data_IF_587614814349
#
_entry.id   IF_587614814349
#
_cell.length_a   1.000
_cell.length_b   1.000
_cell.length_c   1.000
_cell.angle_alpha   90.00
_cell.angle_beta   90.00
_cell.angle_gamma   90.00
#
_symmetry.space_group_name_H-M   'P 1'
#
loop_
_entity.id
_entity.type
_entity.pdbx_description
1 polymer ?
#
# COMPACT_ATOMS: atom_id res chain seq x y z
N UNK A 1 -9.34 -13.69 -1.25
CA UNK A 1 -8.03 -14.05 0.04
C UNK A 1 -7.99 -13.18 1.20
N UNK A 2 -8.02 -13.12 2.48
CA UNK A 2 -7.99 -12.61 3.50
C UNK A 2 -6.52 -12.32 3.68
N UNK A 3 -5.61 -11.41 3.60
CA UNK A 3 -4.54 -10.98 4.00
C UNK A 3 -4.52 -10.61 5.07
N UNK A 4 -3.91 -11.03 6.48
CA UNK A 4 -3.54 -10.18 8.37
C UNK A 4 -2.53 -10.36 8.09
N UNK A 5 -2.45 -8.72 8.49
CA UNK A 5 -1.48 -8.30 8.63
C UNK A 5 -1.32 -7.97 10.60
N UNK A 6 -0.87 -9.26 10.70
CA UNK A 6 -0.08 -8.93 12.15
C UNK A 6 1.07 -8.23 12.28
N UNK A 7 1.32 -7.30 13.68
CA UNK A 7 1.96 -6.45 13.34
C UNK A 7 3.52 -6.97 14.23
N UNK A 8 4.44 -7.21 13.05
CA UNK A 8 5.77 -8.00 12.85
C UNK A 8 6.47 -6.47 14.26
N UNK A 9 6.78 -7.15 15.57
CA UNK A 9 7.84 -6.58 15.99
C UNK A 9 9.26 -6.73 16.17
N UNK A 10 10.86 -6.33 15.58
CA UNK A 10 11.51 -6.83 15.73
C UNK A 10 12.50 -6.02 16.39
N UNK A 11 12.96 -6.33 17.89
CA UNK A 11 13.75 -6.07 18.41
C UNK A 11 15.17 -6.12 17.84
N UNK A 12 16.35 -5.32 18.37
CA UNK A 12 17.80 -5.73 17.93
C UNK A 12 18.63 -6.86 18.61
N UNK A 13 18.75 -7.85 17.52
CA UNK A 13 19.06 -9.64 18.31
C UNK A 13 18.55 -10.45 18.32
N UNK A 14 17.30 -10.33 18.01
CA UNK A 14 15.85 -10.79 18.82
C UNK A 14 15.35 -11.64 17.56
N UNK A 15 14.44 -12.95 17.60
CA UNK A 15 13.49 -13.75 16.49
C UNK A 15 12.52 -11.88 16.04
N UNK A 16 11.95 -12.36 15.06
CA UNK A 16 10.57 -11.57 14.90
C UNK A 16 9.49 -11.49 15.37
N UNK A 17 8.78 -11.13 16.50
CA UNK A 17 8.43 -11.99 16.96
C UNK A 17 6.26 -11.35 16.46
N UNK A 18 5.37 -11.64 15.90
CA UNK A 18 4.06 -11.37 16.04
C UNK A 18 3.54 -10.60 16.75
N UNK A 19 3.22 -9.77 17.25
CA UNK A 19 2.92 -8.76 17.61
C UNK A 19 0.98 -8.08 17.49
N UNK A 20 0.23 -7.46 18.62
CA UNK A 20 -0.50 -6.90 18.65
C UNK A 20 -0.95 -6.18 17.74
N UNK A 21 -1.85 -6.13 17.07
CA UNK A 21 -2.51 -4.83 16.20
C UNK A 21 -2.72 -3.43 16.89
N UNK A 22 -2.08 -2.56 16.60
CA UNK A 22 -2.37 -1.19 16.85
C UNK A 22 -3.36 -0.65 17.09
N UNK A 23 -4.75 -0.88 15.83
CA UNK A 23 -5.75 -0.45 16.16
C UNK A 23 -6.67 -1.36 15.72
N UNK A 24 -8.27 -1.40 15.88
CA UNK A 24 -9.11 -2.43 15.15
C UNK A 24 -9.31 -2.35 13.69
N UNK A 25 -9.10 -0.88 12.94
CA UNK A 25 -9.11 -0.99 11.71
C UNK A 25 -7.66 -1.11 11.11
N UNK A 26 -6.65 -1.79 12.01
CA UNK A 26 -6.11 -2.23 11.13
C UNK A 26 -5.66 -3.94 10.30
N UNK A 27 -6.64 -4.25 10.66
CA UNK A 27 -7.38 -5.93 10.45
C UNK A 27 -8.64 -5.49 9.33
N UNK A 28 -8.06 -5.48 8.20
CA UNK A 28 -9.16 -5.22 7.04
C UNK A 28 -8.61 -6.40 6.08
N UNK A 29 -9.88 -6.89 5.12
CA UNK A 29 -9.68 -7.35 3.75
C UNK A 29 -9.09 -6.15 2.57
N UNK A 30 -8.20 -6.71 2.06
CA UNK A 30 -7.96 -5.75 0.82
C UNK A 30 -8.23 -6.29 -0.40
N UNK A 31 -8.93 -6.07 -1.05
CA UNK A 31 -9.12 -6.63 -3.12
C UNK A 31 -8.17 -6.58 -3.44
N UNK A 32 -7.31 -7.72 -4.24
CA UNK A 32 -6.33 -7.88 -4.86
C UNK A 32 -6.91 -8.23 -6.44
N UNK A 33 -6.03 -7.35 -7.46
CA UNK A 33 -6.14 -7.13 -8.58
C UNK A 33 -5.58 -8.30 -9.43
N UNK A 34 -6.05 -8.34 -11.07
CA UNK A 34 -4.88 -9.52 -11.16
C UNK A 34 -3.93 -10.03 -11.22
N UNK A 35 -3.22 -8.63 -11.79
CA UNK A 35 -1.65 -8.39 -11.52
C UNK A 35 -1.07 -8.80 -10.35
N UNK A 36 -1.56 -8.29 -8.83
CA UNK A 36 -1.11 -8.37 -7.82
C UNK A 36 -1.62 -10.33 -7.36
N UNK A 37 -2.56 -10.35 -7.77
CA UNK A 37 -2.64 -11.95 -7.70
C UNK A 37 -1.73 -13.29 -7.94
N UNK A 38 -1.23 -12.63 -9.84
CA UNK A 38 -0.44 -13.36 -10.35
C UNK A 38 1.09 -13.39 -9.80
N UNK A 39 1.11 -12.23 -9.35
CA UNK A 39 2.69 -12.15 -8.77
C UNK A 39 2.35 -12.83 -6.93
N UNK A 40 1.45 -12.44 -6.61
CA UNK A 40 1.75 -13.85 -5.32
C UNK A 40 1.90 -15.18 -5.42
N UNK A 41 0.92 -15.87 -6.45
CA UNK A 41 1.33 -16.90 -7.00
C UNK A 41 2.85 -17.48 -7.79
N UNK A 42 3.45 -16.43 -8.13
CA UNK A 42 4.71 -16.70 -8.76
C UNK A 42 5.86 -16.78 -7.18
N UNK A 43 5.34 -15.86 -6.63
CA UNK A 43 6.61 -15.65 -5.14
C UNK A 43 6.08 -16.48 -4.50
N UNK A 44 4.73 -17.52 -4.61
CA UNK A 44 4.65 -18.88 -3.39
C UNK A 44 5.61 -20.06 -4.06
N UNK A 45 5.52 -19.70 -5.76
CA UNK A 45 6.16 -20.97 -6.41
C UNK A 45 7.90 -21.16 -6.09
N UNK A 46 7.93 -19.94 -5.83
CA UNK A 46 9.90 -19.60 -5.86
C UNK A 46 9.93 -19.58 -4.04
N UNK A 47 9.75 -19.93 -2.85
CA UNK A 47 9.33 -19.83 -1.26
C UNK A 47 8.14 -19.72 -0.76
N UNK A 48 7.95 -21.35 -1.39
CA UNK A 48 7.02 -22.19 -0.26
C UNK A 48 7.45 -22.93 1.10
N UNK A 49 7.34 -22.99 1.75
CA UNK A 49 7.58 -23.69 2.96
C UNK A 49 6.46 -24.04 3.78
N UNK A 50 5.28 -23.81 3.33
CA UNK A 50 4.05 -24.44 3.60
C UNK A 50 2.75 -23.46 4.08
N UNK A 51 1.61 -24.21 4.18
CA UNK A 51 0.41 -23.18 4.34
C UNK A 51 0.47 -21.67 5.05
N UNK A 52 1.65 -21.60 6.36
CA UNK A 52 1.48 -20.13 7.26
C UNK A 52 2.65 -19.58 6.67
N UNK A 53 3.28 -19.94 5.26
CA UNK A 53 4.59 -19.20 4.92
C UNK A 53 4.09 -17.65 4.65
N UNK A 54 5.02 -17.07 5.37
CA UNK A 54 4.84 -15.48 5.06
C UNK A 54 5.18 -14.93 3.35
N UNK A 55 4.11 -13.78 2.91
CA UNK A 55 4.34 -13.82 1.44
C UNK A 55 5.91 -13.70 1.17
N UNK A 56 6.92 -12.70 2.32
CA UNK A 56 7.81 -12.50 2.03
C UNK A 56 8.78 -13.18 2.60
N UNK A 57 8.71 -14.86 2.72
CA UNK A 57 9.72 -15.32 3.71
C UNK A 57 11.02 -14.92 4.03
N UNK A 58 12.32 -15.25 4.92
CA UNK A 58 13.10 -15.58 4.52
C UNK A 58 13.77 -16.59 4.27
N UNK A 59 15.03 -16.95 4.41
CA UNK A 59 15.82 -18.44 3.67
C UNK A 59 15.06 -19.54 4.62
N UNK A 60 14.58 -19.80 5.43
CA UNK A 60 14.08 -20.82 6.33
C UNK A 60 12.62 -20.63 6.27
N UNK A 61 11.98 -19.95 5.80
CA UNK A 61 10.69 -19.98 5.21
C UNK A 61 9.59 -19.03 6.84
N UNK A 62 11.23 -18.29 7.35
CA UNK A 62 10.26 -17.58 8.53
C UNK A 62 10.30 -15.94 8.04
N UNK A 63 10.04 -14.81 9.08
CA UNK A 63 9.37 -13.35 8.79
C UNK A 63 10.70 -12.50 8.41
N UNK A 64 10.63 -12.05 7.27
CA UNK A 64 11.69 -11.60 6.84
C UNK A 64 12.07 -10.34 7.75
N UNK A 65 13.43 -9.97 8.42
CA UNK A 65 13.30 -9.19 9.05
C UNK A 65 13.18 -7.95 8.92
N UNK A 66 12.48 -6.66 9.33
CA UNK A 66 12.39 -5.26 8.35
C UNK A 66 13.43 -4.57 8.11
N UNK A 67 14.35 -4.77 8.61
CA UNK A 67 15.41 -4.20 8.31
C UNK A 67 16.73 -4.85 7.35
N UNK A 68 16.24 -6.12 7.19
CA UNK A 68 16.69 -7.12 5.46
C UNK A 68 16.21 -6.74 4.42
N UNK A 69 14.23 -6.38 4.69
CA UNK A 69 13.44 -5.85 3.79
C UNK A 69 13.75 -4.95 3.45
N UNK A 70 14.06 -3.66 3.94
CA UNK A 70 14.39 -2.44 3.71
C UNK A 70 15.78 -2.56 3.09
N UNK A 71 16.58 -3.21 3.67
CA UNK A 71 18.12 -2.82 2.96
C UNK A 71 17.90 -3.80 1.08
N UNK A 72 17.31 -4.62 1.35
CA UNK A 72 16.87 -5.07 -0.41
C UNK A 72 15.49 -4.11 -1.15
N UNK A 73 15.19 -3.43 -0.20
CA UNK A 73 14.35 -2.04 -0.97
C UNK A 73 14.91 -1.10 -1.65
N UNK A 74 16.17 -0.75 -0.55
CA UNK A 74 16.85 0.34 -1.23
C UNK A 74 17.92 -0.19 -2.24
N UNK A 75 18.28 -1.64 -2.02
CA UNK A 75 19.23 -2.28 -3.50
C UNK A 75 18.42 -1.95 -4.51
N UNK A 76 17.16 -2.38 -5.13
CA UNK A 76 16.66 -2.18 -5.98
C UNK A 76 16.73 -0.33 -6.44
N UNK A 77 15.89 0.20 -5.38
CA UNK A 77 16.01 1.65 -5.53
C UNK A 77 17.64 2.71 -6.61
N UNK A 78 18.58 1.60 -5.81
CA UNK A 78 19.71 2.54 -6.22
C UNK A 78 19.85 1.71 -7.88
N UNK A 79 19.84 0.77 -7.59
CA UNK A 79 20.07 0.05 -9.32
C UNK A 79 18.97 0.41 -10.03
N UNK A 80 17.80 0.74 -10.08
CA UNK A 80 16.74 1.77 -10.65
C UNK A 80 16.92 3.00 -10.81
N UNK A 81 18.45 3.64 -10.09
CA UNK A 81 18.66 4.87 -10.14
C UNK A 81 17.49 5.87 -9.74
N UNK A 82 16.73 5.30 -8.38
CA UNK A 82 15.24 5.87 -7.90
C UNK A 82 16.66 6.98 -6.96
N UNK A 83 16.03 7.79 -6.47
CA UNK A 83 16.26 8.28 -5.17
C UNK A 83 15.61 7.49 -3.69
N UNK A 84 16.17 7.64 -2.85
CA UNK A 84 16.28 7.01 -1.96
C UNK A 84 14.83 7.36 -1.22
N UNK A 85 14.37 6.84 -0.79
CA UNK A 85 12.47 6.80 -0.64
C UNK A 85 12.21 5.53 0.65
N UNK A 86 11.54 6.18 1.83
CA UNK A 86 11.17 5.40 2.52
C UNK A 86 10.31 4.49 2.28
N UNK A 87 9.64 3.16 2.63
CA UNK A 87 8.74 2.17 2.47
C UNK A 87 7.48 2.89 2.41
N UNK A 88 6.79 3.67 3.54
CA UNK A 88 5.74 4.54 3.64
C UNK A 88 5.65 5.57 2.39
N UNK A 89 6.73 6.00 1.37
CA UNK A 89 6.31 6.55 0.15
C UNK A 89 5.27 5.78 -0.97
N UNK A 90 6.15 4.31 -0.86
CA UNK A 90 4.65 3.16 -1.83
C UNK A 90 3.47 3.53 -1.41
N UNK A 91 3.23 3.49 -0.06
CA UNK A 91 1.88 3.59 0.40
C UNK A 91 0.91 5.37 0.14
N UNK A 92 2.02 6.02 0.04
CA UNK A 92 1.63 7.66 -0.62
C UNK A 92 1.41 7.82 -1.74
N UNK A 93 2.16 6.87 -2.71
CA UNK A 93 2.10 6.67 -4.30
C UNK A 93 0.86 6.07 -4.36
N UNK A 94 0.12 5.09 -3.98
CA UNK A 94 -0.61 4.36 -4.13
C UNK A 94 -1.84 4.90 -3.74
N UNK A 95 -2.37 5.65 -2.65
CA UNK A 95 -3.67 6.63 -2.35
C UNK A 95 -3.42 7.49 -3.04
N UNK A 96 -2.21 8.12 -3.24
CA UNK A 96 -2.56 9.55 -3.94
C UNK A 96 -3.03 9.29 -5.80
N UNK A 97 -2.64 7.91 -6.17
CA UNK A 97 -3.13 7.24 -7.29
C UNK A 97 -4.66 6.98 -7.76
N UNK A 98 -4.89 6.54 -6.74
CA UNK A 98 -6.35 6.06 -6.26
C UNK A 98 -7.35 7.38 -6.08
N UNK A 99 -6.70 8.15 -5.54
CA UNK A 99 -7.80 9.50 -5.01
C UNK A 99 -7.70 10.29 -6.42
N UNK A 100 -6.04 10.29 -6.91
CA UNK A 100 -6.06 11.75 -8.12
C UNK A 100 -6.83 11.11 -9.68
N UNK A 101 -6.90 9.62 -9.98
CA UNK A 101 -7.37 8.94 -10.51
C UNK A 101 -6.07 8.15 -11.40
N UNK A 102 -6.43 7.45 -12.44
CA UNK A 102 -5.45 6.61 -13.02
C UNK A 102 -6.08 6.85 -14.25
N UNK A 103 -5.47 7.16 -15.14
CA UNK A 103 -5.58 6.96 -16.52
C UNK A 103 -5.91 5.83 -17.57
N UNK A 104 -7.06 5.57 -17.90
CA UNK A 104 -7.12 3.89 -18.23
C UNK A 104 -6.91 4.18 -19.68
N UNK A 105 -6.93 2.58 -20.13
CA UNK A 105 -6.27 2.92 -21.69
C UNK A 105 -7.26 3.07 -22.83
N UNK A 106 -8.97 3.51 -22.42
CA UNK A 106 -9.71 4.18 -22.92
C UNK A 106 -10.04 6.10 -22.74
N UNK A 107 -8.93 6.07 -22.18
CA UNK A 107 -8.40 7.90 -21.80
C UNK A 107 -9.50 7.85 -20.74
N UNK A 108 -10.26 7.49 -20.45
CA UNK A 108 -11.04 7.70 -18.96
C UNK A 108 -10.49 7.75 -17.97
N UNK A 109 -11.05 8.38 -16.71
CA UNK A 109 -9.87 8.43 -15.37
C UNK A 109 -10.76 7.73 -14.50
N UNK A 110 -10.04 6.66 -14.04
CA UNK A 110 -10.30 5.78 -12.70
C UNK A 110 -9.83 6.32 -11.46
N UNK A 111 -11.09 6.97 -10.23
CA UNK A 111 -10.57 7.35 -9.11
C UNK A 111 -11.44 6.92 -8.04
N UNK A 112 -10.75 6.65 -6.96
CA UNK A 112 -12.13 6.45 -5.70
C UNK A 112 -11.84 7.62 -5.20
N UNK A 113 -13.07 7.60 -3.92
CA UNK A 113 -13.38 8.69 -2.96
C UNK A 113 -12.64 8.36 -1.89
N UNK A 114 -12.21 9.72 -1.26
CA UNK A 114 -10.68 9.38 -0.22
C UNK A 114 -11.38 8.93 1.15
N UNK A 115 -12.74 8.55 0.92
CA UNK A 115 -13.50 7.42 2.19
C UNK A 115 -13.13 6.37 1.82
N UNK A 116 -12.93 6.32 0.42
CA UNK A 116 -12.65 4.38 -0.03
C UNK A 116 -11.34 3.99 0.32
N UNK A 117 -10.69 5.25 -0.53
CA UNK A 117 -9.14 5.12 -0.28
C UNK A 117 -8.27 4.68 1.38
N UNK A 118 -9.01 5.91 2.24
CA UNK A 118 -9.14 5.44 3.69
C UNK A 118 -9.34 4.22 4.22
N UNK A 119 -10.60 3.42 3.94
CA UNK A 119 -10.76 2.02 4.22
C UNK A 119 -9.88 1.39 3.66
N UNK A 120 -9.47 1.51 2.37
CA UNK A 120 -8.19 0.33 2.18
C UNK A 120 -7.57 0.79 2.31
N UNK A 121 -6.58 1.73 3.23
CA UNK A 121 -5.59 1.80 3.76
C UNK A 121 -5.39 1.36 5.24
N UNK A 122 -6.93 1.39 5.99
CA UNK A 122 -6.98 1.17 7.20
C UNK A 122 -6.58 2.77 8.32
N UNK A 123 -7.61 3.77 7.52
CA UNK A 123 -7.26 5.16 8.27
C UNK A 123 -8.36 4.89 8.61
N UNK A 124 -8.38 5.92 10.01
CA UNK A 124 -9.78 5.76 11.65
C UNK A 124 -10.51 6.78 10.86
N UNK A 125 -10.23 7.82 9.98
CA UNK A 125 -10.92 8.75 9.34
C UNK A 125 -10.25 9.08 7.77
N UNK A 126 -11.27 9.75 6.64
CA UNK A 126 -10.70 10.04 6.11
C UNK A 126 -9.99 11.63 5.94
N UNK A 127 -10.51 12.29 6.84
CA UNK A 127 -9.62 12.86 6.59
C UNK A 127 -7.95 13.34 6.34
N UNK A 128 -7.66 11.99 7.25
CA UNK A 128 -6.08 12.23 6.89
C UNK A 128 -5.67 11.21 5.38
N UNK A 129 -6.76 11.07 4.73
CA UNK A 129 -6.48 10.71 3.21
C UNK A 129 -7.28 11.98 2.42
N UNK A 130 -8.15 12.85 2.95
CA UNK A 130 -8.17 14.24 2.27
C UNK A 130 -7.00 15.27 2.52
N UNK A 131 -6.56 15.32 3.31
CA UNK A 131 -5.51 16.26 3.98
C UNK A 131 -4.28 15.89 3.35
N UNK A 132 -3.58 14.76 2.69
CA UNK A 132 -2.36 13.99 2.30
C UNK A 132 -2.53 13.86 1.25
N UNK A 133 -3.38 13.40 0.57
CA UNK A 133 -3.62 12.84 -1.18
C UNK A 133 -4.24 13.64 -2.14
N UNK A 134 -5.21 14.44 -1.88
CA UNK A 134 -6.43 15.30 -2.08
C UNK A 134 -5.31 16.29 -3.10
N UNK A 135 -5.27 16.39 -4.49
CA UNK A 135 -4.39 17.35 -4.76
C UNK A 135 -5.36 18.75 -4.83
N UNK A 136 -4.64 19.26 -4.19
CA UNK A 136 -5.42 21.10 -4.47
C UNK A 136 -5.97 21.43 -5.62
N UNK A 137 -6.35 20.89 -7.03
CA UNK A 137 -6.14 21.03 -8.24
C UNK A 137 -7.60 21.85 -8.52
N UNK A 138 -7.31 23.47 -8.28
CA UNK A 138 -8.15 24.70 -8.42
C UNK A 138 -8.73 24.30 -10.35
N UNK A 139 -7.88 23.65 -11.03
CA UNK A 139 -8.20 23.61 -12.55
C UNK A 139 -9.41 22.93 -12.60
N UNK A 140 -9.68 22.03 -11.49
CA UNK A 140 -11.19 21.21 -11.77
C UNK A 140 -12.21 21.95 -11.34
N UNK A 141 -12.32 23.18 -10.64
CA UNK A 141 -12.99 24.13 -10.25
C UNK A 141 -13.42 25.06 -11.52
N UNK A 142 -12.88 25.12 -12.10
CA UNK A 142 -13.32 26.13 -13.82
C UNK A 142 -14.62 25.73 -14.44
N UNK A 143 -14.96 25.95 -14.00
CA UNK A 143 -16.95 25.96 -15.04
C UNK A 143 -17.89 25.15 -13.60
N UNK A 144 -17.72 25.02 -12.30
CA UNK A 144 -18.09 24.83 -11.41
C UNK A 144 -19.05 25.52 -10.89
N UNK A 145 -18.66 27.07 -10.87
CA UNK A 145 -20.02 27.61 -10.48
C UNK A 145 -20.86 28.35 -12.09
N UNK A 146 -19.94 28.13 -12.91
CA UNK A 146 -20.89 28.32 -14.38
C UNK A 146 -22.54 27.98 -14.24
N UNK A 147 -22.81 28.55 -13.60
CA UNK A 147 -24.55 28.35 -13.59
C UNK A 147 -25.83 27.85 -12.44
N UNK A 148 -24.23 29.27 -11.18
CA UNK A 148 -25.19 29.28 -10.14
C UNK A 148 -25.18 30.99 -10.50
N UNK A 149 -26.68 31.59 -10.70
CA UNK A 149 -26.34 32.68 -10.51
C UNK A 149 -26.93 33.38 -9.28
N UNK A 150 -25.87 33.73 -8.31
CA UNK A 150 -25.89 34.69 -7.16
C UNK A 150 -26.37 35.93 -7.06
#
# INVERSE_FOLDING_TARGET
EVWRRDGLQAEPGRDVKVGKLKSATSKRTIPLNDTAIAMIQDLRKKAYFGEDTPLVPDEHGDYTRPVNFRKRYYRILAAAGIEKKGLHSLRHTFASNLVNGIRQEDGSIKSLTPRQVADLLGHSTSQITELYYVKKDTSRLHGITDGFNL
#
